data_IF_812601255909
#
_entry.id   IF_812601255909
#
_cell.length_a   1.000
_cell.length_b   1.000
_cell.length_c   1.000
_cell.angle_alpha   90.00
_cell.angle_beta   90.00
_cell.angle_gamma   90.00
#
_symmetry.space_group_name_H-M   'P 1'
#
loop_
_entity.id
_entity.type
_entity.pdbx_description
1 polymer ?
#
# COMPACT_ATOMS: atom_id res chain seq x y z
N UNK A 1 -5.35 19.35 -12.64
CA UNK A 1 -4.81 18.66 -11.32
C UNK A 1 -4.55 19.57 -9.87
N UNK A 2 -4.25 19.22 -9.16
CA UNK A 2 -4.21 19.99 -8.04
C UNK A 2 -2.58 20.09 -7.52
N UNK A 3 -2.41 21.51 -7.31
CA UNK A 3 -0.75 21.41 -7.09
C UNK A 3 -0.71 20.40 -5.67
N UNK A 4 0.71 20.15 -5.57
CA UNK A 4 1.26 19.02 -4.14
C UNK A 4 1.27 19.93 -2.81
N UNK A 5 0.39 19.97 -2.00
CA UNK A 5 0.38 20.67 -0.84
C UNK A 5 2.03 20.60 -0.12
N UNK A 6 3.46 21.04 -0.34
CA UNK A 6 4.61 20.75 0.48
C UNK A 6 4.69 21.02 1.55
N UNK A 7 5.34 20.76 2.32
CA UNK A 7 5.78 20.78 3.79
C UNK A 7 5.82 22.12 4.07
N UNK A 8 6.92 22.92 3.50
CA UNK A 8 6.80 24.03 3.91
C UNK A 8 5.61 25.45 4.33
N UNK A 9 4.27 24.78 3.25
CA UNK A 9 3.28 25.60 2.49
C UNK A 9 2.37 24.74 4.24
N UNK A 10 2.73 23.30 4.42
CA UNK A 10 1.65 23.35 5.43
C UNK A 10 1.38 23.95 6.64
N UNK A 11 0.20 23.84 6.81
CA UNK A 11 -0.30 24.62 8.47
C UNK A 11 -1.66 23.31 9.10
N UNK A 12 -1.85 23.77 10.30
CA UNK A 12 -2.71 22.81 11.18
C UNK A 12 -2.73 22.00 11.24
N UNK A 13 -3.46 21.04 10.64
CA UNK A 13 -3.92 19.61 10.94
C UNK A 13 -2.86 18.92 9.94
N UNK A 14 -2.84 19.48 8.47
CA UNK A 14 -2.20 18.81 7.76
C UNK A 14 -0.18 18.83 8.32
N UNK A 15 -0.11 20.07 8.50
CA UNK A 15 1.33 19.66 9.59
C UNK A 15 1.48 18.99 10.59
N UNK A 16 0.55 18.59 11.30
CA UNK A 16 0.60 18.18 12.71
C UNK A 16 0.54 16.21 11.91
N UNK A 17 0.03 15.92 11.20
CA UNK A 17 0.50 14.73 10.16
C UNK A 17 1.32 14.45 9.61
N UNK A 18 1.99 15.54 8.98
CA UNK A 18 3.40 15.72 8.15
C UNK A 18 4.58 15.36 9.17
N UNK A 19 4.67 16.57 10.22
CA UNK A 19 5.50 16.30 11.48
C UNK A 19 5.29 14.29 11.87
N UNK A 20 4.19 13.87 12.62
CA UNK A 20 3.86 12.43 12.64
C UNK A 20 4.60 11.80 11.24
N UNK A 21 4.05 11.55 10.21
CA UNK A 21 4.88 11.38 9.02
C UNK A 21 6.45 10.77 9.20
N UNK A 22 7.35 11.71 9.31
CA UNK A 22 8.61 12.55 9.43
C UNK A 22 9.01 11.29 10.67
N UNK A 23 8.05 11.60 12.03
CA UNK A 23 8.86 11.16 12.99
C UNK A 23 8.68 9.60 13.03
N UNK A 24 7.25 8.82 12.58
CA UNK A 24 6.99 8.05 12.45
C UNK A 24 8.33 7.00 11.09
N UNK A 25 8.27 7.16 10.25
CA UNK A 25 9.20 7.10 9.03
C UNK A 25 10.64 7.39 9.52
N UNK A 26 11.20 8.29 10.14
CA UNK A 26 12.60 8.70 10.26
C UNK A 26 12.88 8.99 9.16
N UNK A 27 12.22 10.01 8.31
CA UNK A 27 12.71 11.03 6.92
C UNK A 27 12.16 12.26 7.63
N UNK A 28 12.62 12.96 6.24
CA UNK A 28 12.02 14.72 6.19
C UNK A 28 11.01 14.43 4.80
N UNK A 29 11.56 13.30 4.10
CA UNK A 29 10.50 13.29 3.42
C UNK A 29 8.86 13.11 3.44
N UNK A 30 7.88 13.57 2.57
CA UNK A 30 6.75 13.22 2.64
C UNK A 30 6.19 12.86 1.31
N UNK A 31 6.22 11.85 0.90
CA UNK A 31 5.76 10.92 -0.18
C UNK A 31 4.62 11.74 -1.26
N UNK A 32 4.66 12.11 -2.02
CA UNK A 32 3.62 12.79 -2.57
C UNK A 32 2.01 12.30 -2.70
N UNK A 33 1.70 10.87 -2.67
CA UNK A 33 0.43 10.48 -2.18
C UNK A 33 -0.29 11.31 -1.09
N UNK A 34 0.66 11.69 -0.13
CA UNK A 34 0.30 12.22 1.08
C UNK A 34 0.16 13.72 0.78
N UNK A 35 1.02 14.53 -0.14
CA UNK A 35 0.83 15.44 -0.39
C UNK A 35 -0.28 15.57 -1.36
N UNK A 36 -0.70 15.03 -2.30
CA UNK A 36 -2.25 15.31 -2.83
C UNK A 36 -3.42 14.63 -2.20
N UNK A 37 -3.44 14.12 -1.10
CA UNK A 37 -4.55 14.04 -0.19
C UNK A 37 -5.02 14.80 0.69
N UNK A 38 -3.68 15.88 1.03
CA UNK A 38 -3.25 16.86 1.94
C UNK A 38 -4.46 18.04 1.75
N UNK A 39 -5.52 18.33 0.25
CA UNK A 39 -6.50 19.41 0.25
C UNK A 39 -7.43 18.82 0.94
N UNK A 40 -7.83 17.78 1.44
CA UNK A 40 -8.51 17.25 2.33
C UNK A 40 -8.23 16.98 3.42
N UNK A 41 -7.73 17.89 4.69
CA UNK A 41 -7.53 17.33 6.09
C UNK A 41 -7.66 16.25 6.77
N UNK A 42 -9.11 15.75 6.64
CA UNK A 42 -9.40 15.01 7.62
C UNK A 42 -9.47 13.23 6.94
N UNK A 43 -9.33 13.67 5.40
CA UNK A 43 -9.41 12.15 4.54
C UNK A 43 -7.57 11.93 4.67
N UNK A 44 -6.33 12.72 4.54
CA UNK A 44 -5.08 12.67 4.84
C UNK A 44 -4.92 12.00 6.22
N UNK A 45 -5.48 12.91 7.50
CA UNK A 45 -5.38 12.37 9.12
C UNK A 45 -5.90 11.03 8.86
N UNK A 46 -7.12 10.50 8.19
CA UNK A 46 -8.25 9.21 8.71
C UNK A 46 -7.11 8.05 7.93
N UNK A 47 -6.53 8.72 6.95
CA UNK A 47 -5.42 7.37 5.82
C UNK A 47 -4.14 7.22 6.32
N UNK A 48 -3.75 8.30 6.81
CA UNK A 48 -2.14 7.91 7.49
C UNK A 48 -2.47 7.15 8.81
N UNK A 49 -3.50 7.41 9.86
CA UNK A 49 -3.90 6.85 11.19
C UNK A 49 -4.01 5.56 11.16
N UNK A 50 -4.72 4.77 9.79
CA UNK A 50 -5.30 3.93 9.79
C UNK A 50 -3.76 2.86 8.75
N UNK A 51 -3.06 3.38 7.88
CA UNK A 51 -2.21 2.61 7.15
C UNK A 51 -0.76 2.36 8.36
N UNK A 52 -0.38 3.48 9.24
CA UNK A 52 0.29 3.80 9.98
C UNK A 52 0.04 2.65 11.24
N UNK A 53 -1.36 2.27 11.28
CA UNK A 53 -2.04 0.94 12.33
C UNK A 53 -1.47 -0.26 11.67
N UNK A 54 -2.08 -0.25 10.19
CA UNK A 54 -1.97 -1.73 9.07
C UNK A 54 -1.30 -2.14 9.06
N UNK A 55 -0.16 -1.44 8.85
CA UNK A 55 1.01 -1.49 8.28
C UNK A 55 1.99 -1.53 9.21
N UNK A 56 2.26 -0.53 10.18
CA UNK A 56 3.28 -0.24 11.00
C UNK A 56 2.95 -0.94 12.41
N UNK A 57 1.82 -1.03 12.73
CA UNK A 57 1.11 -1.65 13.98
C UNK A 57 1.57 -3.28 14.64
N UNK A 58 1.26 -3.32 15.53
CA UNK A 58 1.23 -5.18 15.94
C UNK A 58 0.46 -5.97 15.03
N UNK A 59 0.97 -7.43 15.07
CA UNK A 59 0.50 -7.97 14.22
C UNK A 59 0.65 -9.10 14.23
N UNK A 60 0.09 -10.57 13.56
CA UNK A 60 0.55 -11.86 13.10
C UNK A 60 1.52 -11.62 11.68
N UNK A 61 1.42 -10.99 11.21
CA UNK A 61 1.90 -11.02 9.36
C UNK A 61 3.18 -10.12 9.82
N UNK A 62 4.31 -10.83 9.62
CA UNK A 62 5.45 -10.27 9.19
C UNK A 62 5.31 -8.99 8.91
N UNK A 63 5.97 -7.88 8.78
CA UNK A 63 6.21 -6.37 8.14
C UNK A 63 6.27 -6.78 6.53
N UNK A 64 7.45 -7.71 6.05
CA UNK A 64 7.54 -7.90 4.75
C UNK A 64 6.09 -8.26 3.79
N UNK A 65 5.67 -9.22 4.46
CA UNK A 65 4.42 -10.26 4.24
C UNK A 65 3.49 -9.38 3.60
N UNK A 66 3.14 -8.26 5.01
CA UNK A 66 2.48 -7.07 4.61
C UNK A 66 2.28 -6.39 3.23
N UNK A 67 3.81 -5.89 3.02
CA UNK A 67 4.03 -4.98 1.90
C UNK A 67 4.23 -6.03 0.56
N UNK A 68 4.30 -7.19 0.14
CA UNK A 68 3.96 -8.63 -0.35
C UNK A 68 2.32 -8.65 -0.97
N UNK A 69 1.76 -8.72 0.46
CA UNK A 69 0.09 -8.00 0.18
C UNK A 69 -0.19 -7.08 -0.69
N UNK A 70 0.22 -5.84 0.09
CA UNK A 70 0.07 -4.64 -0.77
C UNK A 70 0.17 -4.30 -2.32
N UNK A 71 1.24 -4.93 -2.72
CA UNK A 71 1.86 -5.23 -3.88
C UNK A 71 0.94 -6.23 -4.62
N UNK A 72 0.60 -6.95 -4.27
CA UNK A 72 -0.05 -7.93 -5.15
C UNK A 72 -1.55 -7.16 -5.77
N UNK A 73 -2.63 -7.40 -4.19
CA UNK A 73 -2.99 -5.77 -4.57
C UNK A 73 -3.19 -4.55 -5.58
N UNK A 74 -2.23 -3.96 -6.14
CA UNK A 74 -1.83 -2.89 -5.99
C UNK A 74 -1.75 -3.54 -7.89
N UNK A 75 -0.86 -4.55 -7.99
CA UNK A 75 -1.14 -4.91 -9.50
C UNK A 75 -1.72 -5.34 -9.67
N UNK A 76 -3.03 -6.09 -8.90
CA UNK A 76 -4.44 -6.29 -9.75
C UNK A 76 -5.33 -5.18 -10.13
N UNK A 77 -4.89 -3.90 -9.28
CA UNK A 77 -6.05 -3.14 -9.23
C UNK A 77 -5.28 -1.96 -10.45
N UNK A 78 -3.97 -2.06 -10.75
CA UNK A 78 -3.26 -1.05 -11.26
C UNK A 78 -2.69 0.28 -11.02
N UNK A 79 -2.27 0.06 -9.94
CA UNK A 79 -2.08 1.06 -9.30
C UNK A 79 -0.17 1.58 -9.29
N UNK A 80 -0.01 2.06 -10.21
CA UNK A 80 1.73 2.26 -10.56
C UNK A 80 2.13 2.79 -9.58
N UNK A 81 1.56 3.85 -8.70
CA UNK A 81 2.54 4.58 -7.49
C UNK A 81 2.19 3.81 -6.46
N UNK A 82 1.20 2.88 -5.99
CA UNK A 82 1.00 2.39 -5.10
C UNK A 82 2.22 0.86 -5.36
N UNK A 83 2.44 0.23 -6.53
CA UNK A 83 3.31 -0.71 -6.40
C UNK A 83 4.25 0.05 -6.36
N UNK A 84 4.74 1.02 -7.07
CA UNK A 84 6.81 1.68 -7.16
C UNK A 84 6.90 1.89 -5.31
N UNK A 85 5.65 2.56 -4.39
CA UNK A 85 6.27 2.99 -3.04
C UNK A 85 6.32 1.65 -2.40
N UNK A 86 5.98 0.73 -2.48
CA UNK A 86 5.68 -0.51 -1.79
C UNK A 86 6.42 -1.30 -1.94
N UNK A 87 6.74 -1.42 -3.34
CA UNK A 87 7.96 -2.40 -3.56
C UNK A 87 9.29 -1.82 -3.19
N UNK A 88 9.68 -0.02 -3.29
CA UNK A 88 10.57 0.11 -2.11
C UNK A 88 10.63 -0.27 -0.93
N UNK A 89 9.21 -0.02 -0.28
CA UNK A 89 9.25 -0.39 1.21
C UNK A 89 9.49 -1.98 1.75
N UNK A 90 8.82 -3.08 0.18
CA UNK A 90 9.50 -4.48 0.48
C UNK A 90 10.92 -4.60 0.70
N UNK A 91 11.51 -3.89 -0.22
CA UNK A 91 13.12 -4.05 -0.78
C UNK A 91 14.07 -3.20 0.86
N UNK A 92 13.52 -2.58 1.50
CA UNK A 92 13.85 -2.12 2.79
C UNK A 92 13.49 -3.01 4.26
N UNK A 93 12.58 -4.12 3.94
CA UNK A 93 12.54 -5.37 4.61
C UNK A 93 12.96 -6.38 3.66
N UNK A 94 13.96 -6.49 3.01
CA UNK A 94 14.79 -7.72 2.94
C UNK A 94 14.21 -8.54 1.39
N UNK A 95 12.84 -7.84 0.77
CA UNK A 95 12.55 -8.28 -0.78
C UNK A 95 14.01 -8.53 -1.92
N UNK A 96 14.19 -9.78 -1.98
CA UNK A 96 14.82 -9.80 -3.37
C UNK A 96 14.49 -9.92 -4.68
N UNK A 97 15.12 -9.26 -5.55
CA UNK A 97 14.38 -9.28 -7.12
C UNK A 97 13.95 -10.85 -7.37
N UNK A 98 14.60 -12.35 -6.77
CA UNK A 98 13.91 -13.44 -6.77
C UNK A 98 12.38 -13.43 -6.08
N UNK A 99 12.02 -12.97 -5.25
CA UNK A 99 11.19 -12.57 -4.41
C UNK A 99 9.93 -12.19 -5.05
N UNK A 100 10.24 -11.10 -5.28
CA UNK A 100 9.22 -10.46 -6.35
C UNK A 100 8.75 -10.99 -7.60
N UNK A 101 9.95 -12.10 -8.07
CA UNK A 101 9.23 -12.75 -9.69
C UNK A 101 8.30 -13.38 -9.62
N UNK A 102 8.62 -14.15 -8.12
CA UNK A 102 7.98 -15.42 -7.85
C UNK A 102 6.87 -14.52 -7.52
N UNK A 103 6.31 -13.65 -6.31
CA UNK A 103 5.11 -12.88 -5.99
C UNK A 103 4.67 -12.64 -7.56
N UNK A 104 5.15 -11.73 -8.69
CA UNK A 104 4.61 -11.73 -9.69
C UNK A 104 3.84 -12.81 -10.39
N UNK A 105 4.61 -14.20 -10.34
CA UNK A 105 4.04 -15.58 -10.84
C UNK A 105 2.76 -15.91 -9.95
N UNK A 106 2.51 -15.34 -8.91
CA UNK A 106 1.40 -15.84 -7.80
C UNK A 106 0.04 -14.92 -8.46
N UNK A 107 0.36 -13.65 -8.66
CA UNK A 107 -0.49 -12.63 -8.76
C UNK A 107 -1.08 -12.77 -9.87
N UNK A 108 0.03 -13.43 -11.13
CA UNK A 108 -0.48 -13.63 -12.49
C UNK A 108 -1.16 -15.45 -12.40
N UNK A 109 -1.23 -15.87 -11.71
CA UNK A 109 -1.64 -17.42 -12.06
C UNK A 109 -2.94 -16.98 -11.32
N UNK A 110 -3.02 -16.61 -9.90
CA UNK A 110 -4.26 -16.22 -9.29
C UNK A 110 -5.52 -15.32 -9.87
N UNK A 111 -4.34 -14.18 -10.74
CA UNK A 111 -5.64 -12.97 -11.44
C UNK A 111 -6.30 -14.27 -12.70
N UNK A 112 -6.06 -14.82 -13.35
CA UNK A 112 -6.09 -15.80 -14.61
C UNK A 112 -7.10 -16.63 -13.68
N UNK A 113 -6.91 -17.34 -12.87
CA UNK A 113 -8.09 -18.36 -12.15
C UNK A 113 -9.01 -17.97 -11.79
N UNK A 114 -8.89 -16.76 -11.37
CA UNK A 114 -10.29 -15.72 -10.72
C UNK A 114 -10.84 -15.56 -11.98
N UNK A 115 -10.41 -14.99 -13.04
CA UNK A 115 -11.66 -15.10 -14.24
C UNK A 115 -11.92 -16.29 -14.53
N UNK A 116 -10.88 -17.57 -14.49
CA UNK A 116 -11.74 -18.66 -14.96
C UNK A 116 -12.70 -19.20 -14.22
N UNK A 117 -12.41 -18.77 -13.00
CA UNK A 117 -13.59 -19.46 -12.06
C UNK A 117 -14.98 -18.80 -12.17
N UNK A 118 -14.68 -16.74 -12.52
CA UNK A 118 -16.18 -16.64 -12.59
C UNK A 118 -16.63 -16.50 -13.95
N UNK A 119 -16.12 -16.61 -15.50
CA UNK A 119 -16.11 -16.94 -16.30
C UNK A 119 -16.99 -18.31 -16.53
N UNK A 120 -16.44 -19.15 -16.40
CA UNK A 120 -16.90 -20.45 -16.16
C UNK A 120 -18.20 -21.26 -15.18
N UNK A 121 -18.16 -19.98 -14.48
CA UNK A 121 -18.90 -19.91 -12.76
C UNK A 121 -19.16 -21.08 -12.31
N UNK A 122 -17.80 -21.42 -11.80
CA UNK A 122 -17.60 -22.88 -11.26
C UNK A 122 -18.27 -22.63 -9.52
N UNK A 123 -19.05 -23.66 -9.06
CA UNK A 123 -20.07 -24.17 -8.26
C UNK A 123 -18.70 -24.48 -6.76
N UNK A 124 -18.99 -23.78 -5.96
CA UNK A 124 -17.88 -24.03 -5.04
C UNK A 124 -18.07 -25.16 -3.85
N UNK A 125 -17.35 -26.02 -4.12
CA UNK A 125 -17.32 -26.83 -3.57
C UNK A 125 -17.69 -27.62 -2.30
N UNK A 126 -18.40 -28.59 -1.67
CA UNK A 126 -18.56 -28.95 -0.37
C UNK A 126 -17.93 -28.63 0.53
N UNK A 127 -16.47 -29.55 0.38
CA UNK A 127 -15.79 -29.32 1.46
C UNK A 127 -15.06 -27.37 1.44
N UNK A 128 -15.61 -26.62 1.09
CA UNK A 128 -15.16 -24.94 1.71
C UNK A 128 -16.20 -24.55 2.14
N UNK A 129 -17.47 -25.45 2.52
CA UNK A 129 -18.65 -24.22 2.70
C UNK A 129 -18.27 -24.46 4.31
#
# INVERSE_FOLDING_TARGET
MQPLVEYEQSTGLVREVYDDIRATRKTDDINNFWKGIAHHPPTLQRTWAMLKEVMGGPGELDPLVRELIYIAVSVTNSCEYCIASHRAAAVNKGMTEAMFGELMSIVGVANMNNRLATGFRVPLDEKFK
#
